data_IF_038301326231
#
_entry.id   IF_038301326231
#
_cell.length_a   1.000
_cell.length_b   1.000
_cell.length_c   1.000
_cell.angle_alpha   90.00
_cell.angle_beta   90.00
_cell.angle_gamma   90.00
#
_symmetry.space_group_name_H-M   'P 1'
#
loop_
_entity.id
_entity.type
_entity.pdbx_description
1 polymer ?
#
# COMPACT_ATOMS: atom_id res chain seq x y z
N UNK A 1 -13.81 31.54 -17.57
CA UNK A 1 -13.63 30.10 -18.25
C UNK A 1 -14.28 29.68 -16.33
N UNK A 2 -15.01 28.79 -16.42
CA UNK A 2 -15.49 28.58 -14.78
C UNK A 2 -14.89 26.83 -14.68
N UNK A 3 -14.12 25.96 -14.06
CA UNK A 3 -13.37 24.87 -14.20
C UNK A 3 -14.90 24.70 -13.40
N UNK A 4 -15.18 23.14 -14.60
CA UNK A 4 -16.22 22.31 -13.98
C UNK A 4 -16.11 21.25 -13.08
N UNK A 5 -14.67 20.71 -13.08
CA UNK A 5 -14.12 19.47 -12.18
C UNK A 5 -12.56 20.24 -12.02
N UNK A 6 -12.78 20.32 -10.39
CA UNK A 6 -10.89 20.60 -10.02
C UNK A 6 -10.81 19.05 -9.88
N UNK A 7 -9.21 19.63 -9.54
CA UNK A 7 -8.55 18.13 -9.56
C UNK A 7 -8.78 17.06 -8.77
N UNK A 8 -8.99 17.15 -7.52
CA UNK A 8 -9.60 16.38 -6.24
C UNK A 8 -11.04 15.65 -6.86
N UNK A 9 -11.71 16.41 -7.58
CA UNK A 9 -12.93 15.96 -8.17
C UNK A 9 -12.51 14.59 -9.39
N UNK A 10 -11.62 15.15 -10.47
CA UNK A 10 -10.86 14.58 -11.25
C UNK A 10 -10.14 12.94 -10.53
N UNK A 11 -9.55 13.13 -8.91
CA UNK A 11 -8.89 12.16 -9.27
C UNK A 11 -9.62 11.20 -8.28
N UNK A 12 -11.30 11.86 -7.64
CA UNK A 12 -12.38 11.35 -6.91
C UNK A 12 -12.98 10.34 -8.25
N UNK A 13 -13.29 10.72 -9.35
CA UNK A 13 -13.81 10.46 -10.20
C UNK A 13 -12.95 9.04 -10.68
N UNK A 14 -11.53 9.10 -11.06
CA UNK A 14 -10.70 8.02 -11.42
C UNK A 14 -10.15 6.90 -9.89
N UNK A 15 -10.29 7.39 -9.23
CA UNK A 15 -9.41 6.52 -8.21
C UNK A 15 -10.31 6.37 -6.69
N UNK A 16 -11.39 7.06 -6.87
CA UNK A 16 -12.30 6.65 -5.77
C UNK A 16 -11.89 7.55 -4.52
N UNK A 17 -12.25 6.73 -3.59
CA UNK A 17 -11.74 7.58 -2.09
C UNK A 17 -10.66 7.52 -1.78
N UNK A 18 -9.73 8.23 -0.88
CA UNK A 18 -8.86 8.55 -0.17
C UNK A 18 -8.03 10.18 -1.02
N UNK A 19 -6.52 9.67 -1.68
CA UNK A 19 -5.98 9.03 -0.30
C UNK A 19 -5.84 8.88 0.69
N UNK A 20 -5.46 7.52 1.53
CA UNK A 20 -5.28 7.53 2.96
C UNK A 20 -3.92 7.06 3.23
N UNK A 21 -3.64 7.57 4.20
CA UNK A 21 -1.83 7.56 4.59
C UNK A 21 -1.44 6.90 5.65
N UNK A 22 -0.50 5.80 5.80
CA UNK A 22 0.20 5.71 7.05
C UNK A 22 1.28 5.55 6.82
N UNK A 23 2.46 6.07 7.75
CA UNK A 23 3.54 5.86 8.26
C UNK A 23 3.84 4.51 9.04
N UNK A 24 5.16 3.82 8.35
CA UNK A 24 5.21 2.46 8.99
C UNK A 24 6.10 2.94 10.42
N UNK A 25 6.56 3.83 10.52
CA UNK A 25 7.49 5.00 11.59
C UNK A 25 8.54 4.11 11.21
N UNK A 26 10.07 3.82 12.08
CA UNK A 26 10.91 2.74 11.88
C UNK A 26 10.59 1.38 11.69
N UNK A 27 11.29 1.09 10.44
CA UNK A 27 11.18 -0.58 10.65
C UNK A 27 11.84 -1.32 10.98
N UNK A 28 10.74 -2.31 11.45
CA UNK A 28 11.05 -3.45 12.61
C UNK A 28 11.24 -4.65 12.03
N UNK A 29 11.87 -5.49 12.55
CA UNK A 29 11.59 -6.84 11.63
C UNK A 29 10.12 -7.51 12.63
N UNK A 30 8.98 -7.06 12.18
CA UNK A 30 7.94 -7.42 13.01
C UNK A 30 6.83 -7.38 11.17
N UNK A 31 5.74 -7.62 11.73
CA UNK A 31 4.34 -7.67 11.21
C UNK A 31 3.74 -6.28 11.59
N UNK A 32 3.35 -5.07 10.94
CA UNK A 32 2.61 -3.87 11.21
C UNK A 32 1.45 -3.80 10.34
N UNK A 33 -0.03 -3.77 10.93
CA UNK A 33 -1.09 -3.07 10.17
C UNK A 33 -0.92 -1.72 9.67
N UNK A 34 -0.88 -2.01 8.30
CA UNK A 34 -1.00 -0.13 7.90
C UNK A 34 -2.36 -0.18 7.78
N UNK A 35 -3.22 -0.65 6.66
CA UNK A 35 -4.74 -0.22 6.27
C UNK A 35 -5.68 -1.27 7.29
N UNK A 36 -6.77 -0.73 7.59
CA UNK A 36 -7.80 -1.69 8.11
C UNK A 36 -8.98 -1.99 6.68
N UNK A 37 -9.71 -2.59 6.51
CA UNK A 37 -10.44 -2.72 5.23
C UNK A 37 -11.61 -3.33 6.46
N UNK A 38 -12.98 -2.31 6.44
CA UNK A 38 -14.34 -2.86 7.13
C UNK A 38 -15.16 -2.28 6.15
N UNK A 39 -16.86 -3.19 6.22
CA UNK A 39 -17.79 -3.62 6.30
C UNK A 39 -18.24 -3.79 5.28
N UNK A 40 -17.13 -4.47 4.17
CA UNK A 40 -17.36 -4.92 3.51
C UNK A 40 -16.19 -4.84 2.05
N UNK A 41 -16.03 -5.44 1.00
CA UNK A 41 -15.19 -5.64 -0.02
C UNK A 41 -14.78 -4.47 -0.20
N UNK A 42 -13.39 -3.95 -1.14
CA UNK A 42 -12.99 -3.06 -1.29
C UNK A 42 -12.63 -3.23 -2.81
N UNK A 43 -12.13 -2.10 -4.00
CA UNK A 43 -11.33 -2.54 -4.87
C UNK A 43 -10.01 -1.61 -4.64
N UNK A 44 -9.27 -1.54 -4.24
CA UNK A 44 -7.94 -0.59 -4.02
C UNK A 44 -7.37 -0.38 -5.35
N UNK A 45 -7.80 1.08 -6.06
CA UNK A 45 -7.13 1.26 -7.15
C UNK A 45 -5.87 2.39 -7.37
N UNK A 46 -5.27 2.35 -5.95
CA UNK A 46 -3.52 2.61 -6.09
C UNK A 46 -2.80 2.28 -4.67
N UNK A 47 -2.20 1.31 -4.77
CA UNK A 47 -1.25 1.85 -3.59
C UNK A 47 0.37 2.04 -3.72
N UNK A 48 0.46 2.80 -3.05
CA UNK A 48 2.23 3.56 -3.36
C UNK A 48 2.95 3.73 -1.92
N UNK A 49 3.93 2.87 -1.57
CA UNK A 49 4.99 4.04 -0.74
C UNK A 49 5.85 4.95 -1.06
N UNK A 50 6.10 5.94 -0.37
CA UNK A 50 7.76 6.89 -0.40
C UNK A 50 8.33 6.50 0.92
N UNK A 51 9.84 6.35 0.61
CA UNK A 51 10.10 6.10 1.22
C UNK A 51 10.63 7.42 2.41
N UNK A 52 10.47 7.74 3.21
CA UNK A 52 10.69 8.66 4.33
C UNK A 52 11.66 8.77 4.40
N UNK A 53 12.65 7.97 5.63
CA UNK A 53 13.88 7.95 5.52
C UNK A 53 14.43 6.47 5.27
N UNK A 54 16.10 6.75 4.60
CA UNK A 54 16.73 5.76 3.54
C UNK A 54 16.53 4.63 4.32
N UNK A 55 16.51 3.55 3.58
CA UNK A 55 16.88 2.37 3.92
C UNK A 55 18.10 1.55 3.03
N UNK A 56 19.27 1.39 4.22
CA UNK A 56 20.37 1.03 3.93
C UNK A 56 20.64 -0.37 4.32
N UNK A 57 20.26 -1.14 5.17
CA UNK A 57 20.55 -2.26 5.35
C UNK A 57 19.45 -3.61 4.95
N UNK A 58 20.35 -4.90 4.07
CA UNK A 58 19.17 -5.73 3.52
C UNK A 58 17.74 -5.87 4.18
N UNK A 59 17.07 -5.58 3.91
CA UNK A 59 15.70 -5.78 4.56
C UNK A 59 14.27 -6.61 3.27
N UNK A 60 13.99 -7.91 3.85
CA UNK A 60 13.26 -8.62 3.15
C UNK A 60 11.80 -8.08 3.39
N UNK A 61 11.13 -7.13 2.70
CA UNK A 61 10.04 -6.28 2.88
C UNK A 61 8.80 -7.03 1.44
N UNK A 62 7.10 -7.56 2.78
CA UNK A 62 6.06 -7.63 1.51
C UNK A 62 5.34 -6.82 2.28
N UNK A 63 4.29 -6.75 1.55
CA UNK A 63 2.61 -6.60 1.72
C UNK A 63 1.99 -7.90 2.27
N UNK A 64 0.87 -7.68 2.70
CA UNK A 64 -0.12 -8.63 3.20
C UNK A 64 -1.20 -8.39 3.26
N UNK A 65 -2.25 -9.25 3.00
CA UNK A 65 -3.71 -9.23 3.48
C UNK A 65 -3.81 -10.10 4.67
N UNK A 66 -4.50 -9.81 5.40
CA UNK A 66 -4.77 -10.59 6.31
C UNK A 66 -6.81 -10.43 7.08
N UNK A 67 -7.37 -11.30 6.02
CA UNK A 67 -8.48 -11.39 6.01
C UNK A 67 -9.27 -11.65 7.71
N UNK A 68 -10.44 -10.91 8.05
CA UNK A 68 -10.87 -11.39 9.27
C UNK A 68 -11.74 -12.94 8.75
N UNK A 69 -11.95 -13.56 8.01
CA UNK A 69 -11.95 -15.00 7.81
C UNK A 69 -11.53 -15.42 6.09
N UNK A 70 -10.84 -16.20 6.70
CA UNK A 70 -9.79 -16.97 5.47
C UNK A 70 -8.36 -17.02 5.83
N UNK A 71 -7.26 -17.39 4.95
CA UNK A 71 -5.77 -16.97 5.18
C UNK A 71 -5.49 -15.88 4.68
N UNK A 72 -4.18 -15.53 5.37
CA UNK A 72 -3.07 -14.65 5.31
C UNK A 72 -2.47 -14.83 4.05
N UNK A 73 -2.63 -13.87 2.95
CA UNK A 73 -2.20 -13.90 1.57
C UNK A 73 -1.08 -12.62 1.44
N UNK A 74 -0.25 -13.13 0.42
CA UNK A 74 0.93 -11.85 -0.41
C UNK A 74 0.00 -11.44 -1.18
N UNK A 75 0.32 -9.95 -1.08
CA UNK A 75 0.19 -8.95 -1.70
C UNK A 75 0.85 -8.96 -2.98
N UNK A 76 1.96 -9.06 -2.61
CA UNK A 76 3.59 -8.51 -3.32
C UNK A 76 4.76 -10.19 -2.77
N UNK A 77 5.53 -10.61 -3.58
CA UNK A 77 6.21 -10.85 -2.78
C UNK A 77 7.56 -10.37 -2.12
N UNK A 78 8.09 -11.07 -1.30
CA UNK A 78 9.16 -10.82 -0.01
C UNK A 78 10.25 -10.38 -1.13
N UNK A 79 10.76 -8.57 -1.04
CA UNK A 79 11.83 -8.47 -1.89
C UNK A 79 12.61 -7.88 -1.13
N UNK A 80 13.28 -7.81 -1.62
CA UNK A 80 15.08 -6.91 -0.53
C UNK A 80 14.58 -5.47 -1.18
N UNK A 81 14.61 -4.76 -0.10
CA UNK A 81 14.32 -3.69 -0.56
C UNK A 81 15.65 -2.49 -0.13
N UNK A 82 16.35 -3.30 0.80
CA UNK A 82 17.92 -2.21 1.23
C UNK A 82 18.85 -2.74 1.01
N UNK A 83 19.51 -3.98 0.23
CA UNK A 83 21.25 -4.01 -0.33
C UNK A 83 21.39 -3.04 -0.89
N UNK A 84 20.39 -2.65 -1.68
CA UNK A 84 21.11 -1.26 -2.96
C UNK A 84 20.85 0.00 -2.80
N UNK A 85 20.87 0.47 -1.18
CA UNK A 85 20.07 1.19 -0.80
C UNK A 85 18.77 1.68 -1.48
N UNK A 86 17.89 2.23 -0.40
CA UNK A 86 16.55 3.02 -0.98
C UNK A 86 16.44 4.59 -0.25
N UNK A 87 17.15 5.43 -0.75
CA UNK A 87 16.87 6.80 -0.25
C UNK A 87 15.70 7.24 -0.30
N UNK A 88 15.58 8.38 0.91
CA UNK A 88 14.16 9.02 1.21
C UNK A 88 13.69 9.65 0.01
N UNK A 89 12.41 9.74 -0.39
CA UNK A 89 11.73 10.07 -1.62
C UNK A 89 12.02 9.17 -2.62
N UNK A 90 12.32 8.04 -2.60
CA UNK A 90 12.35 6.67 -3.34
C UNK A 90 10.86 6.16 -3.71
N UNK A 91 10.03 5.86 -4.63
CA UNK A 91 8.99 5.59 -4.50
C UNK A 91 8.95 3.68 -5.09
N UNK A 92 7.94 3.19 -4.22
CA UNK A 92 7.96 1.93 -3.47
C UNK A 92 6.65 1.70 -4.45
N UNK A 93 6.37 0.99 -5.60
CA UNK A 93 5.07 0.41 -5.51
C UNK A 93 4.98 -1.31 -6.85
N UNK A 94 4.05 -1.39 -7.00
CA UNK A 94 3.94 -2.92 -7.77
C UNK A 94 2.50 -2.95 -8.96
N UNK A 95 3.02 -4.08 -9.57
CA UNK A 95 1.60 -3.75 -10.71
C UNK A 95 0.42 -4.81 -10.05
N UNK A 96 0.74 -5.30 -8.66
CA UNK A 96 -0.69 -6.08 -8.47
C UNK A 96 -0.86 -7.38 -9.52
N UNK A 97 0.29 -7.76 -9.91
CA UNK A 97 0.14 -9.37 -10.31
C UNK A 97 0.77 -10.30 -9.24
N UNK A 98 0.01 -11.43 -9.14
CA UNK A 98 0.44 -12.65 -8.67
C UNK A 98 2.16 -12.78 -8.88
N UNK A 99 2.68 -12.80 -7.00
CA UNK A 99 3.88 -13.00 -7.62
C UNK A 99 4.95 -11.84 -7.66
N UNK A 100 4.22 -11.13 -8.17
CA UNK A 100 5.50 -9.38 -7.93
C UNK A 100 5.72 -9.25 -7.34
N UNK A 101 6.75 -8.53 -7.61
CA UNK A 101 7.76 -8.17 -6.30
C UNK A 101 7.48 -6.38 -6.29
N UNK A 102 7.98 -5.66 -5.22
CA UNK A 102 7.92 -4.14 -5.22
C UNK A 102 9.06 -3.81 -6.14
N UNK A 103 8.78 -2.79 -7.01
CA UNK A 103 9.93 -2.08 -7.96
C UNK A 103 10.55 -0.60 -6.86
N UNK A 104 11.40 -0.37 -7.20
CA UNK A 104 12.04 0.99 -6.98
C UNK A 104 11.90 2.46 -7.92
N UNK A 105 11.66 3.24 -7.53
CA UNK A 105 11.71 4.40 -8.56
C UNK A 105 10.56 4.39 -9.13
N UNK A 106 9.28 3.56 -9.40
CA UNK A 106 8.35 3.26 -10.10
C UNK A 106 6.97 3.19 -9.03
N UNK A 107 6.16 3.23 -9.47
CA UNK A 107 4.98 2.74 -8.63
C UNK A 107 3.19 2.98 -10.09
N UNK A 108 2.48 2.28 -9.08
CA UNK A 108 0.99 2.05 -9.81
C UNK A 108 0.49 0.74 -10.32
N UNK A 109 -0.98 0.67 -9.87
CA UNK A 109 -1.55 -1.06 -10.12
C UNK A 109 -2.06 -0.99 -11.04
N UNK A 110 -1.47 -2.15 -12.34
CA UNK A 110 -1.35 -2.04 -13.75
C UNK A 110 -3.01 -2.75 -12.99
N UNK A 111 -3.97 -3.36 -12.20
CA UNK A 111 -5.59 -3.42 -12.32
C UNK A 111 -5.60 -3.11 -10.87
N UNK A 112 -7.28 -2.95 -10.73
CA UNK A 112 -7.41 -2.72 -9.27
C UNK A 112 -6.98 -4.40 -8.01
N UNK A 113 -6.68 -4.42 -7.00
CA UNK A 113 -6.49 -4.90 -6.08
C UNK A 113 -8.19 -5.35 -5.39
N UNK A 114 -8.94 -6.58 -5.41
CA UNK A 114 -10.21 -6.65 -4.68
C UNK A 114 -9.87 -7.38 -3.46
N UNK A 115 -10.18 -6.58 -2.61
CA UNK A 115 -9.70 -7.31 -1.19
C UNK A 115 -10.81 -7.23 -0.44
N UNK A 116 -10.92 -8.40 0.88
CA UNK A 116 -11.83 -8.57 1.62
C UNK A 116 -11.92 -7.71 2.62
N UNK A 117 -12.56 -7.99 3.34
CA UNK A 117 -12.32 -7.12 4.72
C UNK A 117 -10.95 -8.17 5.96
N UNK A 118 -10.45 -7.00 6.56
CA UNK A 118 -9.71 -7.28 7.15
C UNK A 118 -8.18 -6.35 7.00
N UNK A 119 -7.16 -6.94 7.78
CA UNK A 119 -5.84 -5.94 7.22
C UNK A 119 -4.74 -5.98 6.37
N UNK A 120 -4.21 -4.75 5.83
CA UNK A 120 -3.47 -4.68 4.93
C UNK A 120 -2.21 -4.53 5.57
N UNK A 121 -1.06 -5.29 5.85
CA UNK A 121 0.05 -5.14 6.61
C UNK A 121 1.37 -5.14 5.62
N UNK A 122 2.35 -4.57 6.16
CA UNK A 122 3.54 -5.01 6.02
C UNK A 122 4.25 -6.07 6.70
N UNK A 123 5.39 -6.79 6.24
CA UNK A 123 6.03 -7.40 6.96
C UNK A 123 7.21 -7.47 6.48
N UNK A 124 8.33 -6.78 7.40
CA UNK A 124 9.80 -6.52 6.81
C UNK A 124 10.99 -7.43 7.84
N UNK A 125 12.29 -7.83 7.36
CA UNK A 125 12.99 -8.04 8.29
C UNK A 125 14.03 -7.32 8.87
N UNK A 126 14.15 -6.01 8.13
CA UNK A 126 15.25 -4.95 8.39
C UNK A 126 14.70 -3.98 9.46
N UNK A 127 15.55 -3.27 10.29
CA UNK A 127 15.51 -2.41 11.27
C UNK A 127 15.35 -1.18 11.31
N UNK A 128 15.40 -0.60 9.76
CA UNK A 128 16.25 0.26 9.45
C UNK A 128 14.98 1.20 8.05
N UNK A 129 15.47 2.60 8.30
CA UNK A 129 14.63 3.60 7.41
C UNK A 129 12.72 3.29 7.71
N UNK A 130 11.92 4.23 7.23
CA UNK A 130 10.73 4.35 7.69
C UNK A 130 9.99 4.94 5.94
N UNK A 131 8.77 4.35 6.23
CA UNK A 131 8.13 4.26 4.26
C UNK A 131 6.79 5.09 4.69
N UNK A 132 5.96 5.52 4.00
CA UNK A 132 4.78 6.39 3.96
C UNK A 132 3.99 5.80 2.84
N UNK A 133 2.97 5.29 3.42
CA UNK A 133 2.24 4.18 2.42
C UNK A 133 0.80 4.88 2.31
N UNK A 134 0.55 5.37 0.98
CA UNK A 134 -0.73 6.16 0.22
C UNK A 134 -1.33 4.90 -0.49
N UNK A 135 -3.14 4.78 0.22
CA UNK A 135 -4.19 4.04 -0.79
C UNK A 135 -4.97 4.82 -1.58
N UNK A 136 -5.63 4.64 -2.32
CA UNK A 136 -6.95 4.90 -2.76
C UNK A 136 -8.22 3.66 -3.51
N UNK A 137 -8.84 3.67 -3.10
CA UNK A 137 -9.93 3.12 -3.21
C UNK A 137 -11.64 2.98 -3.59
N UNK A 138 -12.21 2.24 -4.28
CA UNK A 138 -13.65 2.03 -4.29
C UNK A 138 -14.40 0.67 -3.68
N UNK A 139 -15.49 1.46 -2.86
CA UNK A 139 -16.20 0.73 -1.88
C UNK A 139 -16.50 -0.55 -3.33
N UNK A 140 -16.73 -1.97 -3.07
CA UNK A 140 -17.15 -3.03 -4.21
C UNK A 140 -18.26 -3.22 -3.53
N UNK A 141 -18.85 -3.33 -1.81
CA UNK A 141 -20.05 -3.77 -1.32
C UNK A 141 -20.21 -1.83 -0.20
N UNK A 142 -21.65 -2.14 -1.06
CA UNK A 142 -22.53 -0.39 0.27
C UNK A 142 -22.06 -0.79 1.51
N UNK A 143 -21.65 0.51 2.12
CA UNK A 143 -20.65 0.86 3.29
C UNK A 143 -19.26 0.37 3.98
N UNK A 144 -18.53 -0.45 2.82
CA UNK A 144 -17.64 -0.81 3.06
C UNK A 144 -16.25 0.38 2.95
N UNK A 145 -15.27 0.52 4.00
CA UNK A 145 -14.05 1.81 4.12
C UNK A 145 -12.68 1.01 4.52
N UNK A 146 -11.97 1.79 4.08
CA UNK A 146 -10.32 1.73 4.58
C UNK A 146 -10.41 2.63 5.50
N UNK A 147 -9.10 2.47 6.28
CA UNK A 147 -8.75 3.72 7.67
C UNK A 147 -7.70 3.20 7.64
N UNK A 148 -6.75 4.07 7.61
CA UNK A 148 -5.34 4.17 8.54
C UNK A 148 -5.24 3.15 9.69
N UNK A 149 -4.33 1.94 10.04
CA UNK A 149 -4.89 0.99 11.32
C UNK A 149 -3.91 2.07 12.20
#
# INVERSE_FOLDING_TARGET
>A
MSVIIQGEQFRSLLFGRGPISKATGTLAATTVPLFTVAGGRVAITSLVGVVTTSITVANSYKLQINPTAGDTSDLVAATDIGTTDTTAGTVLGFDGAPASSIVKGAGGLARPLFLPVGQIEHVSAGTDGAITWYLTYVPYDDGATVAAA
#
